data_IF_666805458732
#
_entry.id   IF_666805458732
#
_cell.length_a   1.000
_cell.length_b   1.000
_cell.length_c   1.000
_cell.angle_alpha   90.00
_cell.angle_beta   90.00
_cell.angle_gamma   90.00
#
_symmetry.space_group_name_H-M   'P 1'
#
loop_
_entity.id
_entity.type
_entity.pdbx_description
1 polymer ?
#
# COMPACT_ATOMS: atom_id res chain seq x y z
N UNK A 1 15.43 3.47 20.92
CA UNK A 1 15.08 3.30 19.71
C UNK A 1 14.59 4.72 19.13
N UNK A 2 14.95 5.42 18.87
CA UNK A 2 14.41 7.12 18.57
C UNK A 2 13.33 6.74 17.98
N UNK A 3 12.19 7.52 18.19
CA UNK A 3 10.81 7.51 17.81
C UNK A 3 10.48 7.75 16.38
N UNK A 4 11.16 8.52 15.96
CA UNK A 4 11.30 8.68 14.15
C UNK A 4 11.56 7.80 13.40
N UNK A 5 13.33 6.66 14.16
CA UNK A 5 13.58 5.55 13.70
C UNK A 5 12.43 4.24 13.76
N UNK A 6 12.02 4.19 14.94
CA UNK A 6 10.61 3.48 14.87
C UNK A 6 9.60 3.77 14.03
N UNK A 7 8.86 4.81 14.06
CA UNK A 7 8.05 5.08 12.96
C UNK A 7 8.44 4.46 11.66
N UNK A 8 9.60 5.25 11.27
CA UNK A 8 9.92 4.83 10.00
C UNK A 8 10.27 3.31 9.43
N UNK A 9 10.34 2.56 10.71
CA UNK A 9 10.65 1.07 10.48
C UNK A 9 8.73 0.15 10.25
N UNK A 10 7.81 0.76 11.00
CA UNK A 10 6.50 0.48 11.41
C UNK A 10 6.09 1.02 10.20
N UNK A 11 6.07 2.09 9.53
CA UNK A 11 5.71 2.22 8.49
C UNK A 11 6.07 1.86 7.15
N UNK A 12 6.90 1.70 6.67
CA UNK A 12 8.37 1.00 5.75
C UNK A 12 7.08 -0.82 5.72
N UNK A 13 7.07 -1.55 7.16
CA UNK A 13 6.64 -2.52 7.16
C UNK A 13 5.19 -2.96 7.04
N UNK A 14 4.22 -1.64 7.47
CA UNK A 14 2.82 -1.80 7.09
C UNK A 14 2.37 -1.34 5.59
N UNK A 15 3.27 -0.57 5.36
CA UNK A 15 3.17 -0.55 3.54
C UNK A 15 3.57 -1.34 2.66
N UNK A 16 4.31 -2.54 3.04
CA UNK A 16 4.89 -4.12 2.35
C UNK A 16 3.47 -5.24 2.83
N UNK A 17 3.04 -5.29 4.00
CA UNK A 17 1.82 -5.77 4.06
C UNK A 17 0.06 -5.28 3.59
N UNK A 18 -0.13 -4.01 3.60
CA UNK A 18 -0.94 -3.72 2.71
C UNK A 18 -0.92 -3.98 1.08
N UNK A 19 0.19 -4.16 0.95
CA UNK A 19 0.43 -4.22 -1.21
C UNK A 19 -0.08 -5.55 -1.05
N UNK A 20 0.79 -6.30 0.00
CA UNK A 20 0.58 -7.75 -0.62
C UNK A 20 -1.31 -7.76 -0.10
N UNK A 21 -1.37 -7.48 0.95
CA UNK A 21 -2.76 -7.79 0.65
C UNK A 21 -4.00 -6.97 -0.13
N UNK A 22 -3.87 -6.09 -0.70
CA UNK A 22 -4.94 -5.08 -2.07
C UNK A 22 -4.29 -5.89 -3.02
N UNK A 23 -3.08 -6.23 -2.94
CA UNK A 23 -2.63 -7.27 -4.91
C UNK A 23 -3.46 -9.02 -4.73
N UNK A 24 -3.36 -8.94 -3.34
CA UNK A 24 -3.93 -10.32 -3.08
C UNK A 24 -5.60 -10.51 -3.20
N UNK A 25 -6.05 -9.46 -2.80
CA UNK A 25 -7.38 -8.81 -3.01
C UNK A 25 -7.47 -8.41 -4.49
N UNK A 26 -7.17 -7.70 -5.09
CA UNK A 26 -7.31 -7.51 -6.75
C UNK A 26 -7.13 -9.19 -7.72
N UNK A 27 -6.43 -10.22 -7.04
CA UNK A 27 -6.18 -11.25 -8.01
C UNK A 27 -7.58 -12.12 -7.20
N UNK A 28 -8.23 -12.24 -6.21
CA UNK A 28 -9.32 -12.43 -5.44
C UNK A 28 -10.37 -12.27 -6.96
N UNK A 29 -10.47 -11.12 -6.99
CA UNK A 29 -11.56 -9.80 -7.41
C UNK A 29 -11.30 -10.12 -8.69
N UNK A 30 -10.49 -10.35 -9.67
CA UNK A 30 -10.22 -10.66 -11.05
C UNK A 30 -10.42 -12.20 -11.47
N UNK A 31 -10.32 -13.06 -10.83
CA UNK A 31 -10.20 -14.29 -11.09
C UNK A 31 -11.85 -15.14 -10.56
N UNK A 32 -12.19 -14.52 -9.34
CA UNK A 32 -13.72 -15.05 -8.81
C UNK A 32 -14.60 -14.11 -8.57
N UNK A 33 -14.38 -13.54 -8.25
CA UNK A 33 -15.80 -12.15 -8.28
C UNK A 33 -15.37 -11.47 -9.38
N UNK A 34 -15.00 -10.96 -10.23
CA UNK A 34 -15.09 -10.59 -11.66
C UNK A 34 -16.22 -11.41 -12.53
N UNK A 35 -15.93 -13.03 -12.84
CA UNK A 35 -16.91 -13.61 -12.93
C UNK A 35 -18.41 -13.59 -12.32
N UNK A 36 -18.52 -13.69 -11.21
CA UNK A 36 -19.45 -13.06 -10.32
C UNK A 36 -20.33 -11.85 -11.14
N UNK A 37 -19.65 -10.57 -10.77
CA UNK A 37 -19.77 -9.42 -11.51
C UNK A 37 -20.14 -9.66 -13.00
N UNK A 38 -19.92 -10.21 -13.83
CA UNK A 38 -20.31 -10.58 -14.80
C UNK A 38 -21.86 -11.01 -15.06
N UNK A 39 -22.02 -12.17 -14.07
CA UNK A 39 -23.05 -13.18 -14.27
C UNK A 39 -24.40 -12.16 -13.42
N UNK A 40 -23.95 -11.35 -12.59
CA UNK A 40 -24.74 -10.42 -12.20
C UNK A 40 -25.11 -9.47 -12.98
N UNK A 41 -24.30 -9.12 -14.20
CA UNK A 41 -24.59 -8.30 -15.19
C UNK A 41 -25.63 -9.00 -16.55
N UNK A 42 -25.35 -10.22 -16.59
CA UNK A 42 -26.48 -11.19 -17.48
C UNK A 42 -27.88 -11.44 -16.99
N UNK A 43 -27.72 -11.62 -15.38
CA UNK A 43 -28.90 -11.64 -14.77
C UNK A 43 -29.93 -10.51 -14.85
N UNK A 44 -29.47 -9.24 -15.06
CA UNK A 44 -29.67 -8.15 -14.88
C UNK A 44 -30.46 -7.50 -12.97
N UNK A 45 -29.12 -8.47 -12.20
CA UNK A 45 -28.95 -8.28 -11.20
C UNK A 45 -28.42 -6.91 -11.19
N UNK A 46 -28.62 -5.69 -11.28
CA UNK A 46 -27.80 -4.40 -11.30
C UNK A 46 -27.43 -3.99 -9.38
N UNK A 47 -28.07 -4.03 -8.38
CA UNK A 47 -27.74 -3.71 -7.50
C UNK A 47 -26.27 -4.25 -7.30
N UNK A 48 -26.16 -5.13 -7.84
CA UNK A 48 -25.03 -6.68 -7.14
C UNK A 48 -23.83 -6.25 -8.29
N UNK A 49 -24.41 -6.14 -9.97
CA UNK A 49 -23.20 -5.84 -10.68
C UNK A 49 -22.57 -4.49 -10.03
N UNK A 50 -23.14 -2.91 -9.63
CA UNK A 50 -22.66 -2.40 -8.78
C UNK A 50 -21.90 -2.14 -8.20
N UNK A 51 -22.30 -3.01 -7.14
CA UNK A 51 -21.19 -3.02 -5.79
C UNK A 51 -20.20 -4.03 -5.61
N UNK A 52 -20.07 -5.06 -6.95
CA UNK A 52 -18.80 -5.64 -7.59
C UNK A 52 -17.79 -4.96 -8.22
N UNK A 53 -18.28 -3.99 -8.85
CA UNK A 53 -17.92 -2.91 -10.05
C UNK A 53 -16.92 -1.72 -8.81
N UNK A 54 -17.87 -1.38 -7.86
CA UNK A 54 -17.14 -0.61 -6.91
C UNK A 54 -16.18 -0.64 -6.18
N UNK A 55 -16.65 -1.90 -5.67
CA UNK A 55 -15.55 -3.08 -5.71
C UNK A 55 -14.19 -2.81 -5.80
N UNK A 56 -14.36 -3.76 -6.72
CA UNK A 56 -13.13 -3.49 -7.58
C UNK A 56 -12.52 -2.03 -7.72
N UNK A 57 -13.28 -1.15 -7.94
CA UNK A 57 -13.24 0.40 -8.68
C UNK A 57 -12.02 0.72 -7.25
N UNK A 58 -12.49 0.13 -5.76
CA UNK A 58 -11.64 0.65 -4.80
C UNK A 58 -10.53 0.32 -4.53
N UNK A 59 -10.63 -1.44 -4.87
CA UNK A 59 -9.23 -1.87 -4.68
C UNK A 59 -7.88 -1.47 -5.36
N UNK A 60 -8.10 -1.14 -6.88
CA UNK A 60 -7.42 -0.44 -7.39
C UNK A 60 -7.11 1.00 -7.23
N UNK A 61 -7.93 1.94 -6.23
CA UNK A 61 -7.49 2.69 -5.72
C UNK A 61 -6.69 3.12 -4.54
N UNK A 62 -7.09 1.16 -3.58
CA UNK A 62 -5.98 1.40 -2.57
C UNK A 62 -5.07 1.36 -3.06
N UNK A 63 -4.29 0.10 -3.96
CA UNK A 63 -3.30 -0.04 -4.77
C UNK A 63 -2.33 1.05 -5.28
N UNK A 64 -2.98 1.87 -5.39
CA UNK A 64 -2.35 3.48 -6.17
C UNK A 64 -1.86 4.28 -5.16
N UNK A 65 -3.02 4.39 -3.88
CA UNK A 65 -2.21 5.02 -2.67
C UNK A 65 -1.14 4.15 -2.04
N UNK A 66 -1.64 3.11 -1.65
CA UNK A 66 -0.24 2.12 -1.45
C UNK A 66 0.86 2.58 -2.17
N UNK A 67 1.00 2.52 -3.13
CA UNK A 67 2.05 2.73 -4.06
C UNK A 67 2.59 4.20 -4.05
N UNK A 68 2.07 5.14 -3.43
CA UNK A 68 2.23 6.62 -3.64
C UNK A 68 3.12 6.74 -2.48
N UNK A 69 2.50 6.35 -0.84
CA UNK A 69 2.91 5.92 0.29
C UNK A 69 4.09 5.02 0.51
N UNK A 70 4.24 4.32 -0.54
CA UNK A 70 5.38 3.41 -0.58
C UNK A 70 7.11 4.40 -1.37
N UNK A 71 6.31 5.49 -2.17
CA UNK A 71 7.10 5.84 -3.06
C UNK A 71 7.86 7.30 -2.04
N UNK A 72 6.80 7.75 -0.72
CA UNK A 72 7.01 8.79 -0.24
C UNK A 72 8.09 8.15 1.01
N UNK A 73 7.85 7.29 1.50
CA UNK A 73 8.77 6.69 2.30
C UNK A 73 10.16 6.18 1.91
N UNK A 74 10.34 6.08 0.78
CA UNK A 74 11.59 5.40 0.17
C UNK A 74 12.28 6.87 -0.04
N UNK A 75 11.54 7.85 -0.42
CA UNK A 75 12.34 9.26 -0.62
C UNK A 75 12.60 9.44 0.88
N UNK A 76 11.88 9.39 1.90
CA UNK A 76 12.24 9.97 3.09
C UNK A 76 13.61 9.43 3.41
N UNK A 77 13.80 7.70 3.54
CA UNK A 77 14.47 6.60 3.81
C UNK A 77 15.71 7.89 3.16
N UNK A 78 16.01 7.96 1.89
CA UNK A 78 16.82 8.46 1.25
C UNK A 78 17.43 9.75 1.34
N UNK A 79 16.54 10.52 2.46
CA UNK A 79 16.60 12.07 2.37
C UNK A 79 17.14 11.95 3.66
N UNK A 80 17.20 11.19 4.81
CA UNK A 80 17.95 11.16 5.75
C UNK A 80 19.77 11.29 5.81
N UNK A 81 19.78 12.47 6.55
CA UNK A 81 21.56 12.78 5.89
C UNK A 81 22.41 11.95 6.95
N UNK A 82 22.92 11.65 6.24
CA UNK A 82 24.77 10.97 7.04
C UNK A 82 25.17 12.09 7.76
N UNK A 83 24.47 12.05 8.70
CA UNK A 83 24.90 13.43 10.19
C UNK A 83 24.82 12.46 11.26
N UNK A 84 24.86 11.26 11.15
CA UNK A 84 25.13 11.04 12.38
C UNK A 84 26.78 10.04 12.57
N UNK A 85 27.08 9.45 11.72
CA UNK A 85 28.49 9.43 11.65
C UNK A 85 29.36 10.66 11.70
N UNK A 86 29.06 11.94 11.77
CA UNK A 86 30.30 13.03 12.19
C UNK A 86 30.35 13.60 13.39
N UNK A 87 29.40 13.32 14.18
CA UNK A 87 29.28 13.76 15.70
C UNK A 87 29.88 12.49 16.19
N UNK A 88 30.24 11.75 16.25
CA UNK A 88 31.27 10.98 16.99
C UNK A 88 32.49 11.30 17.15
N UNK A 89 33.23 11.71 16.24
CA UNK A 89 34.50 11.68 15.79
C UNK A 89 35.48 12.87 16.18
N UNK A 90 34.62 14.08 16.36
CA UNK A 90 34.81 15.24 16.56
C UNK A 90 34.72 15.52 18.18
N UNK A 91 34.16 15.00 19.01
CA UNK A 91 34.50 14.89 20.73
C UNK A 91 35.74 14.01 21.07
N UNK A 92 36.90 13.51 20.03
CA UNK A 92 37.91 12.78 20.24
C UNK A 92 39.51 13.30 19.72
N UNK A 93 39.55 14.70 19.41
CA UNK A 93 40.64 15.50 19.71
C UNK A 93 40.63 16.49 20.23
#
# INVERSE_FOLDING_TARGET
MQLEDDFMWIAGNAFSEMRLLVEGAITLFEDDAGCLCRLARDEGAHEANRALNDIGTALYAFRTHIKSLQEAHHKAALQEPVGRAKADKENMC
#
